data_IF_017446278117
#
_entry.id   IF_017446278117
#
_cell.length_a   1.000
_cell.length_b   1.000
_cell.length_c   1.000
_cell.angle_alpha   90.00
_cell.angle_beta   90.00
_cell.angle_gamma   90.00
#
_symmetry.space_group_name_H-M   'P 1'
#
loop_
_entity.id
_entity.type
_entity.pdbx_description
1 polymer ?
#
# COMPACT_ATOMS: atom_id res chain seq x y z
N UNK A 1 18.45 -45.17 1.86
CA UNK A 1 17.41 -44.91 0.84
C UNK A 1 16.74 -43.75 1.17
N UNK A 2 17.36 -42.64 0.83
CA UNK A 2 17.57 -42.44 -1.25
C UNK A 2 15.71 -42.49 -1.38
N UNK A 3 14.89 -41.83 -2.44
CA UNK A 3 15.23 -40.61 -2.61
C UNK A 3 14.27 -40.32 -3.76
N UNK A 4 14.20 -38.87 -3.50
CA UNK A 4 12.84 -37.44 -4.04
C UNK A 4 12.53 -38.53 -5.61
N UNK A 5 11.46 -37.64 -5.91
CA UNK A 5 11.22 -37.31 -7.23
C UNK A 5 9.82 -37.04 -7.61
N UNK A 6 8.77 -36.27 -7.55
CA UNK A 6 8.20 -35.11 -8.28
C UNK A 6 7.15 -35.78 -9.38
N UNK A 7 5.56 -34.69 -9.34
CA UNK A 7 5.08 -34.97 -10.21
C UNK A 7 4.93 -33.27 -10.62
N UNK A 8 5.14 -32.69 -11.46
CA UNK A 8 4.79 -31.50 -11.51
C UNK A 8 3.57 -31.34 -12.81
N UNK A 9 2.59 -30.91 -12.98
CA UNK A 9 2.11 -30.18 -13.67
C UNK A 9 1.12 -29.56 -13.04
N UNK A 10 0.26 -27.84 -13.57
CA UNK A 10 0.52 -27.61 -14.81
C UNK A 10 0.43 -26.46 -14.56
N UNK A 11 1.35 -25.54 -14.20
CA UNK A 11 0.94 -23.38 -14.31
C UNK A 11 0.58 -22.86 -15.80
N UNK A 12 -0.42 -23.05 -16.62
CA UNK A 12 -0.50 -22.22 -17.87
C UNK A 12 -0.53 -20.44 -17.57
N UNK A 13 0.61 -20.35 -18.12
CA UNK A 13 1.26 -18.56 -18.05
C UNK A 13 -0.03 -17.94 -18.94
N UNK A 14 -0.35 -17.06 -19.03
CA UNK A 14 -1.44 -15.93 -20.21
C UNK A 14 -0.10 -15.86 -21.32
N UNK A 15 -0.18 -16.14 -22.64
CA UNK A 15 0.18 -15.76 -23.66
C UNK A 15 0.77 -14.58 -24.20
N UNK A 16 1.92 -14.18 -24.52
CA UNK A 16 2.72 -12.82 -25.05
C UNK A 16 2.13 -12.73 -26.34
N UNK A 17 1.72 -11.59 -26.23
CA UNK A 17 1.60 -11.08 -27.75
C UNK A 17 2.34 -11.44 -29.31
N UNK A 18 2.36 -12.33 -30.27
CA UNK A 18 2.99 -12.31 -30.78
C UNK A 18 2.65 -10.85 -31.97
N UNK A 19 4.39 -10.52 -32.08
CA UNK A 19 4.04 -9.43 -32.88
C UNK A 19 4.19 -9.86 -34.03
N UNK A 20 2.81 -9.71 -34.90
CA UNK A 20 3.32 -9.82 -36.50
C UNK A 20 4.29 -9.26 -36.86
N UNK A 21 5.36 -9.58 -37.11
CA UNK A 21 6.29 -9.31 -38.66
C UNK A 21 5.70 -9.38 -39.68
N UNK A 22 5.76 -8.53 -40.58
CA UNK A 22 5.10 -8.29 -41.87
C UNK A 22 5.73 -9.03 -42.51
N UNK A 23 5.24 -10.46 -43.16
CA UNK A 23 6.22 -11.23 -44.14
C UNK A 23 5.67 -10.71 -45.17
N UNK A 24 6.28 -9.30 -45.70
CA UNK A 24 6.09 -8.66 -46.81
C UNK A 24 7.94 -8.72 -47.52
N UNK A 25 8.97 -8.82 -47.00
CA UNK A 25 10.17 -8.79 -47.43
C UNK A 25 10.83 -10.47 -47.69
N UNK A 26 10.19 -11.39 -48.24
CA UNK A 26 11.00 -12.40 -48.74
C UNK A 26 10.71 -12.35 -50.21
N UNK A 27 10.73 -12.03 -50.88
CA UNK A 27 11.01 -11.78 -52.57
C UNK A 27 12.19 -10.89 -52.80
N UNK A 28 13.48 -11.79 -52.43
CA UNK A 28 14.67 -11.40 -52.78
C UNK A 28 15.89 -12.07 -52.47
N UNK A 29 15.94 -13.42 -52.33
CA UNK A 29 16.86 -14.13 -52.63
C UNK A 29 17.09 -15.35 -53.44
N UNK A 30 16.68 -14.37 -54.86
CA UNK A 30 17.82 -15.29 -55.77
C UNK A 30 18.90 -14.17 -56.34
N UNK A 31 20.08 -15.70 -56.64
CA UNK A 31 21.29 -15.93 -57.29
C UNK A 31 22.24 -14.55 -57.03
N UNK A 32 22.94 -15.40 -56.17
CA UNK A 32 24.99 -15.20 -56.42
C UNK A 32 25.83 -15.89 -56.53
N UNK A 33 25.94 -16.54 -57.84
CA UNK A 33 26.65 -17.27 -58.13
C UNK A 33 28.28 -17.49 -57.69
N UNK A 34 28.71 -18.12 -57.24
CA UNK A 34 29.93 -18.57 -55.94
C UNK A 34 30.98 -18.64 -57.68
N UNK A 35 31.27 -17.81 -58.61
CA UNK A 35 32.64 -18.53 -59.72
C UNK A 35 33.69 -18.38 -58.92
N UNK A 36 33.90 -19.58 -57.98
CA UNK A 36 35.13 -19.83 -57.75
C UNK A 36 36.71 -19.99 -58.85
N UNK A 37 37.50 -18.90 -59.13
CA UNK A 37 38.30 -19.44 -60.34
C UNK A 37 39.38 -18.94 -60.08
N UNK A 38 40.33 -19.29 -59.30
CA UNK A 38 42.04 -18.89 -59.32
C UNK A 38 42.84 -18.30 -59.63
N UNK A 39 43.38 -16.65 -59.22
CA UNK A 39 44.02 -15.71 -59.70
C UNK A 39 43.67 -14.95 -60.29
N UNK A 40 43.15 -13.51 -59.22
CA UNK A 40 42.92 -12.46 -59.44
C UNK A 40 42.90 -11.53 -58.06
N UNK A 41 44.61 -10.72 -58.35
CA UNK A 41 44.59 -9.48 -57.54
C UNK A 41 43.89 -8.46 -57.42
N UNK A 42 42.63 -8.55 -56.25
CA UNK A 42 41.73 -7.68 -56.50
C UNK A 42 41.67 -6.16 -57.08
N UNK A 43 41.10 -5.97 -57.87
CA UNK A 43 41.34 -4.54 -58.53
C UNK A 43 40.73 -3.36 -57.43
N UNK A 44 41.85 -2.23 -57.79
CA UNK A 44 41.76 -1.16 -56.22
C UNK A 44 40.36 -0.61 -56.47
N UNK A 45 39.59 -0.97 -57.32
CA UNK A 45 38.24 -0.34 -56.89
C UNK A 45 37.08 -1.32 -56.09
N UNK A 46 37.24 -2.93 -56.01
CA UNK A 46 36.74 -3.85 -55.04
C UNK A 46 36.96 -3.52 -53.62
N UNK A 47 38.41 -3.27 -53.25
CA UNK A 47 38.68 -3.08 -51.96
C UNK A 47 38.47 -1.37 -51.63
N UNK A 48 38.90 -0.17 -52.32
CA UNK A 48 37.83 0.87 -52.17
C UNK A 48 36.53 0.74 -51.53
N UNK A 49 35.30 0.31 -52.06
CA UNK A 49 33.88 -0.06 -51.85
C UNK A 49 33.92 -0.63 -50.65
N UNK A 50 34.67 -1.62 -50.51
CA UNK A 50 34.71 -2.43 -49.10
C UNK A 50 35.19 -1.12 -47.83
N UNK A 51 35.95 -0.42 -48.27
CA UNK A 51 36.51 0.56 -47.66
C UNK A 51 35.67 2.34 -47.50
N UNK A 52 34.97 2.06 -47.74
CA UNK A 52 33.13 2.69 -48.22
C UNK A 52 32.39 2.20 -46.97
N UNK A 53 32.21 1.25 -47.18
CA UNK A 53 30.90 0.45 -46.38
C UNK A 53 31.19 0.43 -45.32
N UNK A 54 32.65 -0.19 -44.61
CA UNK A 54 32.85 -0.21 -43.51
C UNK A 54 33.10 1.31 -42.61
N UNK A 55 33.38 2.10 -43.60
CA UNK A 55 33.20 3.62 -42.93
C UNK A 55 32.04 4.12 -42.48
N UNK A 56 31.08 3.98 -43.67
CA UNK A 56 29.63 3.82 -43.47
C UNK A 56 28.82 3.13 -41.77
N UNK A 57 29.47 2.16 -41.94
CA UNK A 57 28.98 1.19 -40.59
C UNK A 57 29.44 1.81 -39.59
N UNK A 58 30.60 2.12 -39.71
CA UNK A 58 31.63 2.93 -38.56
C UNK A 58 30.62 4.09 -38.06
N UNK A 59 30.49 4.99 -38.68
CA UNK A 59 29.17 6.23 -38.61
C UNK A 59 28.20 6.09 -38.10
N UNK A 60 27.13 4.62 -38.91
CA UNK A 60 26.17 4.24 -38.01
C UNK A 60 26.42 3.77 -36.90
N UNK A 61 27.36 3.21 -36.48
CA UNK A 61 27.97 2.92 -34.89
C UNK A 61 27.62 4.11 -34.01
N UNK A 62 28.63 4.97 -34.48
CA UNK A 62 28.97 6.30 -33.63
C UNK A 62 27.67 6.63 -33.47
N UNK A 63 26.45 6.56 -34.57
CA UNK A 63 25.43 7.75 -33.92
C UNK A 63 24.45 6.92 -33.13
N UNK A 64 24.61 5.37 -33.63
CA UNK A 64 23.80 4.46 -32.04
C UNK A 64 24.60 4.92 -31.04
N UNK A 65 25.90 4.74 -30.52
CA UNK A 65 26.24 4.78 -29.32
C UNK A 65 25.75 6.14 -28.91
N UNK A 66 25.90 7.11 -29.34
CA UNK A 66 25.83 8.63 -29.16
C UNK A 66 24.05 8.44 -28.70
N UNK A 67 23.55 8.08 -29.68
CA UNK A 67 21.96 7.67 -29.17
C UNK A 67 21.51 6.84 -27.87
N UNK A 68 22.48 5.89 -27.54
CA UNK A 68 22.64 5.20 -26.48
C UNK A 68 22.86 5.67 -25.18
N UNK A 69 23.75 6.51 -25.37
CA UNK A 69 24.93 7.06 -24.62
C UNK A 69 23.39 8.60 -23.91
N UNK A 70 22.70 8.90 -24.82
CA UNK A 70 21.84 10.08 -24.95
C UNK A 70 20.90 9.53 -23.77
N UNK A 71 20.44 8.57 -24.11
CA UNK A 71 19.19 7.66 -23.48
C UNK A 71 19.87 7.78 -21.51
N UNK A 72 20.85 7.03 -22.36
CA UNK A 72 21.61 6.80 -20.61
C UNK A 72 21.84 7.65 -19.62
N UNK A 73 22.09 8.97 -20.27
CA UNK A 73 22.19 10.13 -19.58
C UNK A 73 20.69 10.57 -18.87
N UNK A 74 19.35 10.62 -19.99
CA UNK A 74 18.42 11.18 -19.77
C UNK A 74 17.84 10.06 -18.68
N UNK A 75 17.60 9.07 -19.21
CA UNK A 75 17.14 7.85 -17.82
C UNK A 75 18.22 8.27 -16.29
N UNK A 76 19.36 8.46 -16.29
CA UNK A 76 20.23 9.09 -14.89
C UNK A 76 19.43 10.14 -14.50
N UNK A 77 19.37 11.22 -14.81
CA UNK A 77 18.75 12.57 -14.87
C UNK A 77 17.04 12.22 -14.39
N UNK A 78 16.54 11.73 -14.97
CA UNK A 78 15.06 11.16 -14.45
C UNK A 78 15.25 10.54 -13.29
N UNK A 79 16.06 9.58 -12.63
CA UNK A 79 16.17 8.77 -11.70
C UNK A 79 17.23 9.97 -10.56
N UNK A 80 17.35 10.87 -10.97
CA UNK A 80 18.27 11.61 -9.97
C UNK A 80 17.17 12.61 -9.47
N UNK A 81 16.53 13.22 -10.42
CA UNK A 81 15.31 14.01 -10.37
C UNK A 81 14.52 13.24 -9.00
N UNK A 82 13.84 12.07 -9.37
CA UNK A 82 13.11 11.16 -8.62
C UNK A 82 13.65 10.92 -7.32
N UNK A 83 14.74 10.92 -7.23
CA UNK A 83 15.29 10.41 -5.67
C UNK A 83 15.18 11.47 -5.04
N UNK A 84 15.47 13.46 -5.56
CA UNK A 84 15.49 14.51 -5.04
C UNK A 84 13.92 14.70 -4.22
N UNK A 85 13.37 14.45 -5.18
CA UNK A 85 11.47 14.60 -4.63
C UNK A 85 11.45 13.47 -3.84
N UNK A 86 11.87 12.44 -3.73
CA UNK A 86 11.76 11.38 -2.47
C UNK A 86 11.85 12.24 -1.09
N UNK A 87 13.44 12.69 -1.72
CA UNK A 87 14.40 13.05 0.05
C UNK A 87 13.55 14.08 0.20
N UNK A 88 13.54 15.23 -0.65
CA UNK A 88 12.48 16.32 -0.34
C UNK A 88 10.82 15.82 0.99
N UNK A 89 9.83 14.86 0.34
CA UNK A 89 9.05 14.35 0.34
C UNK A 89 9.16 13.73 1.79
N UNK A 90 10.52 12.76 1.88
CA UNK A 90 10.74 12.51 2.98
C UNK A 90 11.15 13.33 4.64
N UNK A 91 11.96 14.48 4.27
CA UNK A 91 12.33 15.46 4.84
C UNK A 91 11.32 16.49 5.26
N UNK A 92 9.85 16.80 4.56
CA UNK A 92 8.88 16.94 4.89
C UNK A 92 8.22 16.16 5.94
N UNK A 93 7.92 14.83 5.92
CA UNK A 93 7.40 14.09 6.70
C UNK A 93 7.98 13.97 7.91
N UNK A 94 9.72 13.83 7.92
CA UNK A 94 10.21 14.27 9.45
C UNK A 94 10.31 14.77 10.26
N UNK A 95 9.89 16.16 9.64
CA UNK A 95 9.48 17.47 9.78
C UNK A 95 8.01 17.35 10.68
N UNK A 96 6.98 16.91 10.19
CA UNK A 96 5.61 16.92 10.48
C UNK A 96 6.56 15.90 11.81
N UNK A 97 6.62 15.14 11.94
CA UNK A 97 6.72 13.60 12.88
C UNK A 97 6.77 14.67 14.14
N UNK A 98 8.72 15.26 14.13
CA UNK A 98 8.79 16.15 14.94
C UNK A 98 7.72 17.00 15.75
N UNK A 99 7.45 18.07 14.77
CA UNK A 99 6.16 18.32 15.16
C UNK A 99 5.15 18.02 15.77
N UNK A 100 4.97 17.22 15.66
CA UNK A 100 3.88 16.02 16.03
C UNK A 100 4.50 15.46 17.72
N UNK A 101 5.32 14.83 17.59
CA UNK A 101 5.99 13.99 18.88
C UNK A 101 6.59 15.89 19.89
N UNK A 102 6.14 16.66 19.60
CA UNK A 102 6.78 17.81 20.53
C UNK A 102 5.27 18.18 20.81
N UNK A 103 4.44 18.52 19.90
CA UNK A 103 2.84 18.73 20.39
C UNK A 103 2.46 17.70 21.46
N UNK A 104 2.90 16.54 21.52
CA UNK A 104 2.09 15.31 22.29
C UNK A 104 3.21 15.83 23.32
N UNK A 105 4.42 15.53 23.82
CA UNK A 105 5.12 16.29 24.91
C UNK A 105 4.76 17.48 25.35
N UNK A 106 4.30 18.30 24.73
CA UNK A 106 4.14 19.35 25.71
C UNK A 106 2.37 19.80 25.94
N UNK A 107 1.47 18.70 25.24
CA UNK A 107 0.39 18.69 25.40
C UNK A 107 0.52 17.21 27.08
N UNK A 108 0.93 16.63 27.30
CA UNK A 108 1.54 15.74 28.15
C UNK A 108 1.61 16.59 29.70
N UNK A 109 2.71 17.90 29.50
CA UNK A 109 2.84 18.55 30.93
C UNK A 109 2.33 19.19 31.00
N UNK A 110 0.93 20.09 29.68
CA UNK A 110 0.47 20.58 30.29
C UNK A 110 -0.87 20.07 31.12
N UNK A 111 -1.29 18.97 30.42
CA UNK A 111 -2.13 17.53 31.51
C UNK A 111 -2.18 17.59 32.73
N UNK A 112 -0.55 17.52 32.88
CA UNK A 112 -0.21 17.00 34.27
C UNK A 112 -0.38 18.39 35.20
N UNK A 113 -0.06 19.64 34.69
CA UNK A 113 -0.13 20.65 35.32
C UNK A 113 -1.68 21.07 35.64
N UNK A 114 -2.58 20.80 34.59
CA UNK A 114 -4.26 21.33 34.63
C UNK A 114 -4.31 19.81 35.97
N UNK A 115 -4.23 18.73 35.40
CA UNK A 115 -4.53 17.91 36.65
C UNK A 115 -4.37 18.28 38.19
N UNK A 116 -3.18 18.66 38.41
CA UNK A 116 -2.60 18.98 39.58
C UNK A 116 -3.92 20.19 39.91
N UNK A 117 -3.26 20.97 39.38
CA UNK A 117 -4.66 22.45 39.87
C UNK A 117 -6.08 22.18 39.93
N UNK A 118 -6.62 21.25 39.30
CA UNK A 118 -8.09 20.41 39.78
C UNK A 118 -7.83 19.19 40.91
N UNK A 119 -7.18 19.00 41.24
CA UNK A 119 -7.15 18.31 42.55
C UNK A 119 -6.77 19.23 43.74
N UNK A 120 -6.10 20.73 43.60
CA UNK A 120 -6.26 21.54 44.50
C UNK A 120 -7.58 22.47 44.63
N UNK A 121 -8.23 22.53 43.17
CA UNK A 121 -9.49 23.12 43.30
C UNK A 121 -10.65 22.10 43.85
N UNK A 122 -10.54 21.03 43.80
CA UNK A 122 -11.30 19.51 44.42
C UNK A 122 -11.16 19.85 45.28
N UNK A 123 -10.18 19.98 46.16
CA UNK A 123 -9.45 19.90 47.66
C UNK A 123 -10.29 21.08 48.35
N UNK A 124 -10.23 22.33 47.75
CA UNK A 124 -10.80 23.58 48.45
C UNK A 124 -12.45 23.27 48.17
N UNK A 125 -13.11 23.33 47.40
CA UNK A 125 -14.12 22.63 47.51
C UNK A 125 -14.70 21.63 48.10
N UNK A 126 -14.14 20.53 48.46
CA UNK A 126 -14.51 19.93 49.66
C UNK A 126 -14.13 20.36 50.80
N UNK A 127 -13.12 21.03 51.24
CA UNK A 127 -12.97 22.27 52.30
C UNK A 127 -14.17 23.07 52.95
N UNK A 128 -14.53 23.75 51.51
CA UNK A 128 -15.70 24.65 51.82
C UNK A 128 -17.17 24.17 51.83
N UNK A 129 -17.40 22.83 51.45
CA UNK A 129 -18.49 22.01 51.81
C UNK A 129 -18.26 21.15 52.81
N UNK A 130 -17.30 21.21 53.69
CA UNK A 130 -17.24 21.20 55.21
C UNK A 130 -17.17 21.99 56.49
N UNK A 131 -17.14 23.16 55.84
CA UNK A 131 -17.89 24.42 56.32
C UNK A 131 -18.66 25.18 55.98
N UNK A 132 -19.87 24.79 55.02
CA UNK A 132 -20.74 25.01 55.04
C UNK A 132 -21.91 23.79 55.32
N UNK A 133 -22.02 23.73 56.84
CA UNK A 133 -22.59 22.70 57.11
C UNK A 133 -23.68 22.34 56.74
N UNK A 134 -23.68 20.73 57.07
CA UNK A 134 -24.48 19.50 57.11
C UNK A 134 -26.21 20.18 57.34
N UNK A 135 -26.87 20.31 56.26
CA UNK A 135 -28.17 20.41 56.34
C UNK A 135 -29.10 20.43 54.79
N UNK A 136 -29.38 19.22 54.82
CA UNK A 136 -30.43 18.75 54.10
C UNK A 136 -30.57 17.31 53.48
N UNK A 137 -31.47 16.66 54.44
CA UNK A 137 -31.61 14.92 54.48
C UNK A 137 -32.31 15.23 53.26
N UNK A 138 -32.76 15.16 52.33
CA UNK A 138 -33.53 14.08 51.33
C UNK A 138 -32.86 14.09 49.81
N UNK A 139 -33.25 13.09 49.64
CA UNK A 139 -33.89 12.68 48.22
C UNK A 139 -32.07 12.20 47.11
N UNK A 140 -31.75 10.79 47.65
CA UNK A 140 -31.24 10.24 46.65
C UNK A 140 -32.21 9.29 45.37
N UNK A 141 -33.06 9.79 44.26
CA UNK A 141 -33.57 8.85 43.61
C UNK A 141 -32.91 9.98 42.44
N UNK A 142 -32.45 9.46 41.43
CA UNK A 142 -32.30 9.68 40.17
C UNK A 142 -30.48 10.53 39.80
N UNK A 143 -29.98 9.95 39.93
CA UNK A 143 -28.88 10.29 38.77
C UNK A 143 -28.05 8.54 38.73
N UNK A 144 -28.61 7.58 38.18
CA UNK A 144 -27.98 6.16 37.97
C UNK A 144 -28.21 5.67 36.37
N UNK A 145 -28.39 6.52 35.54
CA UNK A 145 -28.63 6.51 34.19
C UNK A 145 -28.00 6.79 33.01
N UNK A 146 -27.00 7.07 33.19
CA UNK A 146 -25.82 8.10 32.32
C UNK A 146 -24.77 7.61 32.79
N UNK A 147 -24.23 5.96 32.95
CA UNK A 147 -23.30 5.31 33.12
C UNK A 147 -22.92 3.77 32.50
N UNK A 148 -24.49 3.38 32.38
CA UNK A 148 -24.40 2.11 31.94
C UNK A 148 -24.27 1.61 30.07
N UNK A 149 -24.75 2.90 29.29
CA UNK A 149 -24.45 2.81 27.98
C UNK A 149 -22.71 3.04 26.76
N UNK A 150 -21.93 2.83 28.40
CA UNK A 150 -20.42 2.93 27.88
C UNK A 150 -19.97 1.08 28.17
N UNK A 151 -20.59 0.56 28.89
CA UNK A 151 -20.26 -0.34 29.24
C UNK A 151 -21.09 -1.67 28.27
N UNK A 152 -22.27 -1.23 27.80
CA UNK A 152 -22.53 -2.41 26.92
C UNK A 152 -22.27 -2.40 25.57
N UNK A 153 -21.33 -1.42 24.97
CA UNK A 153 -20.21 -1.52 23.94
C UNK A 153 -19.03 -2.91 23.78
N UNK A 154 -18.64 -3.55 25.15
CA UNK A 154 -17.61 -4.26 25.33
C UNK A 154 -18.70 -5.87 26.16
N UNK A 155 -19.82 -5.86 25.41
CA UNK A 155 -20.33 -7.24 25.71
C UNK A 155 -19.62 -7.75 24.58
N UNK A 156 -18.81 -8.64 25.05
CA UNK A 156 -18.10 -10.24 24.63
C UNK A 156 -19.55 -11.17 24.97
N UNK A 157 -20.76 -11.18 24.67
CA UNK A 157 -21.75 -12.19 24.60
C UNK A 157 -21.02 -13.26 23.77
N UNK A 158 -21.23 -14.65 23.95
CA UNK A 158 -20.73 -15.65 23.07
C UNK A 158 -21.32 -15.61 21.47
N UNK A 159 -20.01 -15.29 21.02
CA UNK A 159 -19.95 -15.07 19.93
C UNK A 159 -20.96 -16.06 18.65
N UNK A 160 -21.78 -15.60 17.85
CA UNK A 160 -22.86 -16.65 17.26
C UNK A 160 -21.74 -17.16 16.25
N UNK A 161 -22.19 -18.21 16.07
CA UNK A 161 -21.57 -18.79 14.44
C UNK A 161 -21.43 -18.18 13.31
N UNK A 162 -22.72 -17.33 13.06
CA UNK A 162 -22.59 -16.28 12.30
C UNK A 162 -21.12 -15.41 12.00
N UNK A 163 -21.44 -14.90 13.02
CA UNK A 163 -20.43 -13.59 13.83
C UNK A 163 -19.12 -14.42 13.11
N UNK A 164 -18.81 -15.40 14.11
CA UNK A 164 -17.57 -16.01 13.88
C UNK A 164 -17.01 -16.58 12.27
N UNK A 165 -18.11 -16.79 11.97
CA UNK A 165 -17.86 -17.24 9.88
C UNK A 165 -17.35 -15.85 9.34
N UNK A 166 -18.14 -14.41 9.91
CA UNK A 166 -18.52 -13.38 9.24
C UNK A 166 -16.69 -12.79 9.40
N UNK A 167 -16.46 -12.95 10.79
CA UNK A 167 -14.89 -12.37 11.51
C UNK A 167 -14.09 -13.22 10.49
N UNK A 168 -13.91 -14.69 10.35
CA UNK A 168 -12.45 -15.38 10.02
C UNK A 168 -12.99 -15.14 8.18
N UNK A 169 -14.31 -14.65 7.74
CA UNK A 169 -13.76 -14.61 6.26
C UNK A 169 -13.21 -13.23 5.73
N UNK A 170 -13.78 -12.37 6.42
CA UNK A 170 -13.34 -10.74 6.81
C UNK A 170 -11.77 -10.95 7.06
N UNK A 171 -11.58 -11.27 8.17
CA UNK A 171 -10.01 -11.49 8.53
C UNK A 171 -9.18 -12.22 7.21
N UNK A 172 -9.51 -13.30 6.30
CA UNK A 172 -8.74 -14.26 5.88
C UNK A 172 -8.53 -13.14 4.68
N UNK A 173 -9.75 -12.26 3.98
CA UNK A 173 -9.89 -11.50 2.92
C UNK A 173 -8.62 -10.01 3.66
N UNK A 174 -9.05 -9.66 4.19
CA UNK A 174 -8.09 -8.44 4.74
C UNK A 174 -6.88 -8.72 4.64
N UNK A 175 -6.24 -9.91 5.06
CA UNK A 175 -4.62 -10.34 5.30
C UNK A 175 -4.27 -10.23 3.87
N UNK A 176 -4.90 -11.06 3.03
CA UNK A 176 -4.42 -10.87 1.99
C UNK A 176 -4.61 -9.04 0.85
N UNK A 177 -4.92 -8.26 1.39
CA UNK A 177 -5.21 -6.77 1.38
C UNK A 177 -4.35 -6.25 1.72
N UNK A 178 -3.21 -5.56 2.18
CA UNK A 178 -2.00 -4.96 2.84
C UNK A 178 -2.16 -3.17 2.54
N UNK A 179 -3.21 -3.07 1.49
CA UNK A 179 -3.28 -1.48 1.30
C UNK A 179 -5.22 -1.28 2.06
N UNK A 180 -5.43 -2.56 2.43
CA UNK A 180 -6.94 -2.63 2.84
C UNK A 180 -7.96 -2.38 1.87
N UNK A 181 -9.30 -2.86 2.11
CA UNK A 181 -10.56 -2.73 1.07
C UNK A 181 -11.88 -2.13 1.67
N UNK A 182 -12.69 -1.09 0.46
CA UNK A 182 -13.80 -0.98 1.13
C UNK A 182 -15.05 -1.97 1.41
N UNK A 183 -15.57 -1.71 2.21
CA UNK A 183 -17.11 -2.52 2.75
C UNK A 183 -17.62 -2.91 1.71
N UNK A 184 -17.54 -1.67 0.10
CA UNK A 184 -18.31 -2.61 -0.75
C UNK A 184 -17.70 -3.72 -1.23
N UNK A 185 -16.47 -4.20 -1.26
CA UNK A 185 -15.21 -4.83 -2.13
C UNK A 185 -15.13 -6.27 -0.97
N UNK A 186 -15.28 -5.67 0.47
CA UNK A 186 -15.18 -7.15 1.41
C UNK A 186 -16.50 -8.09 1.06
N UNK A 187 -17.88 -6.91 1.00
CA UNK A 187 -18.77 -7.56 0.99
C UNK A 187 -19.22 -8.19 -0.35
N UNK A 188 -18.43 -7.75 -1.53
CA UNK A 188 -18.83 -8.68 -2.65
C UNK A 188 -17.67 -10.30 -2.94
N UNK A 189 -16.81 -10.07 -1.82
CA UNK A 189 -16.18 -10.95 -0.96
C UNK A 189 -17.07 -12.16 -0.90
N UNK A 190 -17.66 -11.46 0.40
CA UNK A 190 -18.12 -12.33 1.44
C UNK A 190 -19.72 -12.90 0.40
N UNK A 191 -20.44 -12.16 -0.24
CA UNK A 191 -21.23 -12.39 -0.94
C UNK A 191 -21.30 -13.85 -1.61
N UNK A 192 -20.29 -14.86 -2.52
CA UNK A 192 -19.87 -15.71 -2.73
C UNK A 192 -20.13 -17.04 -2.09
N UNK A 193 -20.28 -16.64 -0.74
CA UNK A 193 -19.97 -17.81 0.40
C UNK A 193 -21.85 -17.60 1.23
N UNK A 194 -22.64 -16.17 1.49
CA UNK A 194 -23.64 -15.83 2.25
C UNK A 194 -24.31 -15.07 1.54
N UNK A 195 -25.19 -15.24 0.98
CA UNK A 195 -25.77 -14.44 0.11
C UNK A 195 -26.83 -13.24 1.14
N UNK A 196 -27.21 -13.66 2.13
CA UNK A 196 -28.02 -12.56 3.06
C UNK A 196 -27.32 -11.77 4.32
N UNK A 197 -26.02 -11.71 3.39
CA UNK A 197 -25.17 -10.25 4.51
C UNK A 197 -25.42 -9.44 3.40
N UNK A 198 -25.96 -8.45 4.49
CA UNK A 198 -25.44 -6.75 4.04
C UNK A 198 -24.60 -6.12 4.30
N UNK A 199 -23.66 -5.04 3.69
CA UNK A 199 -22.60 -3.83 3.83
C UNK A 199 -23.00 -3.60 5.35
N UNK A 200 -24.20 -3.42 5.79
CA UNK A 200 -24.30 -2.90 6.99
C UNK A 200 -23.89 -3.78 7.99
N UNK A 201 -24.01 -5.43 8.10
CA UNK A 201 -23.81 -6.24 8.79
C UNK A 201 -21.96 -6.55 8.80
N UNK A 202 -21.98 -5.85 7.52
CA UNK A 202 -19.93 -6.23 7.44
C UNK A 202 -19.57 -4.77 8.53
N UNK A 203 -20.03 -3.83 7.83
CA UNK A 203 -19.79 -2.38 8.76
C UNK A 203 -19.87 -1.99 10.21
N UNK A 204 -20.56 -2.78 10.99
CA UNK A 204 -21.34 -3.35 12.39
C UNK A 204 -19.90 -4.29 13.03
N UNK A 205 -20.22 -5.01 12.67
CA UNK A 205 -18.54 -6.12 13.02
C UNK A 205 -17.22 -5.87 12.64
N UNK A 206 -16.73 -4.76 11.74
CA UNK A 206 -15.54 -3.83 11.53
C UNK A 206 -15.32 -3.19 12.74
N UNK A 207 -16.81 -2.43 12.63
CA UNK A 207 -16.59 -1.53 14.13
C UNK A 207 -16.23 -2.11 15.84
N UNK A 208 -17.30 -3.14 15.82
CA UNK A 208 -17.53 -4.35 16.69
C UNK A 208 -15.71 -4.22 17.64
N UNK A 209 -14.97 -4.63 16.79
CA UNK A 209 -13.78 -5.53 17.08
C UNK A 209 -12.32 -4.37 16.43
N UNK A 210 -12.19 -2.98 16.99
CA UNK A 210 -11.47 -2.18 17.02
C UNK A 210 -9.68 -2.53 16.91
N UNK A 211 -9.41 -3.47 18.09
CA UNK A 211 -7.97 -4.23 18.19
C UNK A 211 -7.77 -4.80 16.85
N UNK A 212 -8.91 -5.64 16.09
CA UNK A 212 -8.46 -6.41 15.07
C UNK A 212 -8.54 -6.16 13.90
N UNK A 213 -9.54 -5.05 13.38
CA UNK A 213 -9.53 -4.12 11.93
C UNK A 213 -9.78 -2.54 12.51
N UNK A 214 -8.66 -1.68 11.49
CA UNK A 214 -8.93 -0.34 11.63
C UNK A 214 -9.43 0.28 9.87
N UNK A 215 -9.97 1.15 10.54
CA UNK A 215 -10.49 2.11 9.08
C UNK A 215 -9.49 3.02 9.47
N UNK A 216 -8.81 3.33 7.88
CA UNK A 216 -7.55 4.05 7.33
C UNK A 216 -8.39 4.80 6.11
N UNK A 217 -8.13 6.30 5.76
CA UNK A 217 -8.83 6.87 4.81
C UNK A 217 -7.92 7.48 3.93
N UNK A 218 -7.57 7.35 2.90
CA UNK A 218 -7.06 7.33 1.84
C UNK A 218 -7.30 8.55 1.14
N UNK A 219 -6.34 9.58 0.38
CA UNK A 219 -6.69 10.05 -0.27
C UNK A 219 -7.00 11.78 -0.05
N UNK A 220 -7.00 13.21 -0.51
CA UNK A 220 -7.52 14.00 -0.34
C UNK A 220 -8.46 14.77 -1.06
N UNK A 221 -9.68 15.63 -0.58
CA UNK A 221 -10.68 16.39 -0.99
C UNK A 221 -11.67 15.30 -1.75
N UNK A 222 -12.05 15.58 -3.03
CA UNK A 222 -13.05 14.74 -3.26
C UNK A 222 -12.46 13.07 -3.85
N UNK A 223 -11.38 12.68 -3.73
CA UNK A 223 -10.96 11.46 -3.60
C UNK A 223 -10.58 10.73 -2.43
N UNK A 224 -11.33 10.89 -1.44
CA UNK A 224 -11.31 10.25 0.13
C UNK A 224 -11.79 8.96 0.22
N UNK A 225 -11.05 8.24 0.28
CA UNK A 225 -11.39 6.66 0.04
C UNK A 225 -11.87 6.02 1.57
N UNK A 226 -12.22 5.57 2.05
CA UNK A 226 -12.16 4.78 2.97
C UNK A 226 -12.43 3.49 3.40
N UNK A 227 -11.25 2.58 3.79
CA UNK A 227 -10.50 1.61 3.38
C UNK A 227 -10.77 0.85 4.82
N UNK A 228 -10.52 -0.15 5.16
CA UNK A 228 -10.53 -1.41 6.35
C UNK A 228 -9.18 -2.14 5.95
N UNK A 229 -8.53 -2.47 7.53
CA UNK A 229 -7.20 -3.29 7.33
C UNK A 229 -7.23 -4.16 8.30
N UNK A 230 -6.77 -4.80 8.18
CA UNK A 230 -6.82 -6.35 9.68
C UNK A 230 -5.20 -5.56 10.27
N UNK A 231 -5.77 -5.61 11.51
CA UNK A 231 -4.11 -5.52 12.46
C UNK A 231 -4.08 -6.23 13.53
N UNK A 232 -4.59 -7.51 13.39
CA UNK A 232 -5.09 -8.27 14.71
C UNK A 232 -4.31 -8.90 14.88
N UNK A 233 -2.47 -8.85 14.13
CA UNK A 233 -1.30 -9.52 14.61
C UNK A 233 -0.26 -8.54 14.79
N UNK A 234 -0.84 -6.93 14.88
CA UNK A 234 0.29 -6.01 15.00
C UNK A 234 0.07 -5.68 16.48
N UNK A 235 1.52 -6.72 17.48
CA UNK A 235 1.25 -6.03 18.88
C UNK A 235 1.47 -4.55 19.07
N UNK A 236 0.66 -4.01 20.19
CA UNK A 236 0.91 -3.06 20.65
C UNK A 236 1.58 -3.14 21.59
N UNK A 237 3.08 -2.51 21.10
CA UNK A 237 4.37 -2.34 22.26
C UNK A 237 4.15 -1.07 22.60
#
# INVERSE_FOLDING_TARGET
MGGVQRAVASRRVPEIKEIQLDESDKEDAEEMDVSDEDDMVPPPRKKMRQSEYLKEENDSLRCQMEAYKNEVDLIKADLKSEVSIRDDQIDAFKKTLQGMQQTLSENAVRKRQDDAKTAELHAKVKKLKEQVGTGTEGGEEEAKEEADDLLSSLSTGPLSDKTARLIGLTSTFLHIHPKGASVDYIWSFIQQFDKEIRPSDIETMLNQYPTVYKQITTGVGACLERKWIFTGFETTV
#
